data_IF_434218863746
#
_entry.id   IF_434218863746
#
_cell.length_a   1.000
_cell.length_b   1.000
_cell.length_c   1.000
_cell.angle_alpha   90.00
_cell.angle_beta   90.00
_cell.angle_gamma   90.00
#
_symmetry.space_group_name_H-M   'P 1'
#
loop_
_entity.id
_entity.type
_entity.pdbx_description
1 polymer ?
#
# COMPACT_ATOMS: atom_id res chain seq x y z
N UNK A 1 -27.07 9.45 -23.52
CA UNK A 1 -28.34 9.82 -23.06
C UNK A 1 -28.40 10.24 -21.57
N UNK A 2 -28.43 11.90 -21.23
CA UNK A 2 -27.67 12.39 -19.94
C UNK A 2 -29.02 12.30 -19.36
N UNK A 3 -28.89 11.85 -18.29
CA UNK A 3 -29.76 11.97 -17.18
C UNK A 3 -29.91 12.89 -16.60
N UNK A 4 -31.09 13.80 -16.50
CA UNK A 4 -31.32 15.06 -15.75
C UNK A 4 -31.24 14.85 -14.34
N UNK A 5 -31.16 13.70 -13.79
CA UNK A 5 -31.06 13.86 -12.03
C UNK A 5 -29.12 13.72 -11.72
N UNK A 6 -28.20 14.04 -12.51
CA UNK A 6 -26.77 14.16 -11.86
C UNK A 6 -26.48 15.23 -12.42
N UNK A 7 -26.87 16.22 -12.60
CA UNK A 7 -26.89 17.66 -12.74
C UNK A 7 -27.50 18.12 -11.07
N UNK A 8 -28.35 17.50 -10.31
CA UNK A 8 -29.05 17.90 -8.97
C UNK A 8 -28.09 17.83 -8.06
N UNK A 9 -27.23 17.01 -8.04
CA UNK A 9 -26.73 16.56 -7.20
C UNK A 9 -25.26 17.01 -6.76
N UNK A 10 -24.77 18.06 -8.18
CA UNK A 10 -23.46 19.26 -7.83
C UNK A 10 -22.53 18.34 -7.78
N UNK A 11 -22.24 16.61 -8.53
CA UNK A 11 -21.34 16.10 -8.55
C UNK A 11 -19.96 16.59 -9.21
N UNK A 12 -18.74 16.74 -8.33
CA UNK A 12 -18.04 17.53 -9.22
C UNK A 12 -17.56 16.91 -10.68
N UNK A 13 -17.12 17.53 -11.66
CA UNK A 13 -16.79 17.14 -13.04
C UNK A 13 -15.71 16.20 -12.78
N UNK A 14 -14.91 16.28 -11.76
CA UNK A 14 -13.80 15.59 -11.46
C UNK A 14 -14.50 13.99 -11.56
N UNK A 15 -15.33 13.85 -11.24
CA UNK A 15 -16.15 12.47 -11.08
C UNK A 15 -16.18 11.53 -12.62
N UNK A 16 -16.06 12.78 -13.65
CA UNK A 16 -16.30 12.37 -14.73
C UNK A 16 -14.69 12.22 -15.83
N UNK A 17 -13.79 13.13 -15.16
CA UNK A 17 -12.28 13.30 -15.71
C UNK A 17 -11.64 12.49 -14.30
N UNK A 18 -11.83 11.16 -14.63
CA UNK A 18 -10.30 11.01 -14.33
C UNK A 18 -9.62 10.19 -15.10
N UNK A 19 -8.39 10.87 -15.55
CA UNK A 19 -7.29 10.71 -16.00
C UNK A 19 -6.42 9.71 -15.25
N UNK A 20 -6.93 8.20 -15.33
CA UNK A 20 -5.79 7.41 -15.02
C UNK A 20 -4.56 8.00 -14.40
N UNK A 21 -4.02 8.00 -13.46
CA UNK A 21 -2.30 8.41 -13.32
C UNK A 21 -1.94 7.09 -13.87
N UNK A 22 -0.20 7.80 -14.06
CA UNK A 22 0.75 6.52 -14.27
C UNK A 22 0.84 5.47 -13.72
N UNK A 23 0.84 6.13 -12.60
CA UNK A 23 0.92 4.63 -10.75
C UNK A 23 -0.49 3.82 -11.18
N UNK A 24 -1.29 5.14 -10.81
CA UNK A 24 -2.82 3.54 -11.13
C UNK A 24 -2.53 3.07 -12.46
N UNK A 25 -2.19 3.12 -13.52
CA UNK A 25 -2.42 2.75 -14.41
C UNK A 25 -1.01 1.16 -14.63
N UNK A 26 0.12 1.58 -14.03
CA UNK A 26 0.95 0.69 -13.55
C UNK A 26 0.45 -0.74 -12.84
N UNK A 27 -0.40 0.04 -11.87
CA UNK A 27 -0.67 -1.18 -10.93
C UNK A 27 -1.84 -1.94 -11.21
N UNK A 28 -2.42 -0.93 -12.59
CA UNK A 28 -4.00 -1.85 -13.06
C UNK A 28 -3.30 -2.70 -13.90
N UNK A 29 -2.15 -2.74 -14.27
CA UNK A 29 -1.74 -4.24 -14.99
C UNK A 29 -1.35 -5.34 -14.30
N UNK A 30 -1.22 -5.21 -12.58
CA UNK A 30 -0.86 -6.27 -11.87
C UNK A 30 -2.10 -6.49 -11.44
N UNK A 31 -3.09 -6.28 -11.75
CA UNK A 31 -4.22 -6.96 -11.29
C UNK A 31 -5.28 -8.14 -11.74
N UNK A 32 -4.05 -8.94 -12.42
CA UNK A 32 -4.26 -10.38 -12.96
C UNK A 32 -3.66 -11.22 -11.57
N UNK A 33 -4.21 -12.87 -12.10
CA UNK A 33 -3.71 -14.45 -11.76
C UNK A 33 -4.28 -14.23 -10.48
N UNK A 34 -3.54 -14.01 -9.22
CA UNK A 34 -4.33 -14.35 -8.14
C UNK A 34 -4.07 -13.49 -7.07
N UNK A 35 -4.95 -13.28 -5.92
CA UNK A 35 -5.47 -11.82 -4.71
C UNK A 35 -6.13 -11.29 -5.20
N UNK A 36 -6.72 -10.18 -4.13
CA UNK A 36 -6.96 -8.82 -4.68
C UNK A 36 -5.81 -7.92 -4.37
N UNK A 37 -5.89 -6.71 -5.46
CA UNK A 37 -5.13 -5.80 -5.40
C UNK A 37 -5.46 -4.65 -5.79
N UNK A 38 -6.59 -4.09 -5.12
CA UNK A 38 -7.15 -2.44 -5.60
C UNK A 38 -6.34 -1.61 -4.89
N UNK A 39 -5.83 -0.50 -5.63
CA UNK A 39 -5.29 0.49 -5.41
C UNK A 39 -5.85 1.40 -5.88
N UNK A 40 -6.32 2.86 -5.56
CA UNK A 40 -6.71 3.87 -5.69
C UNK A 40 -5.69 5.13 -5.32
N UNK A 41 -5.11 6.17 -6.45
CA UNK A 41 -4.29 7.32 -6.01
C UNK A 41 -5.62 8.29 -5.26
N UNK A 42 -5.25 8.44 -4.52
CA UNK A 42 -6.05 9.79 -3.72
C UNK A 42 -5.19 11.10 -3.45
N UNK A 43 -4.22 11.25 -3.07
CA UNK A 43 -3.24 12.88 -2.60
C UNK A 43 -1.94 12.72 -3.02
N UNK A 44 -1.42 12.58 -4.57
CA UNK A 44 0.48 12.23 -4.96
C UNK A 44 0.67 13.00 -3.93
N UNK A 45 0.52 14.02 -3.27
CA UNK A 45 1.53 14.85 -2.60
C UNK A 45 1.32 14.48 -0.85
N UNK A 46 0.55 13.28 -1.10
CA UNK A 46 0.26 12.76 0.68
C UNK A 46 1.60 12.91 1.06
N UNK A 47 1.40 11.94 2.78
CA UNK A 47 2.85 12.03 3.59
C UNK A 47 3.13 10.33 3.58
N UNK A 48 1.76 9.58 3.75
CA UNK A 48 2.09 8.01 4.24
C UNK A 48 1.97 7.39 3.08
N UNK A 49 2.01 6.43 3.04
CA UNK A 49 1.98 5.20 1.85
C UNK A 49 1.38 3.78 2.92
N UNK A 50 -0.18 3.98 2.70
CA UNK A 50 -0.86 3.07 3.47
C UNK A 50 -1.06 1.50 2.50
N UNK A 51 -0.48 0.41 2.35
CA UNK A 51 -0.43 -0.78 2.32
C UNK A 51 -1.31 -1.82 3.01
N UNK A 52 -2.59 -1.44 2.95
CA UNK A 52 -3.99 -2.23 3.91
C UNK A 52 -4.75 -3.17 3.11
N UNK A 53 -4.56 -4.24 4.48
CA UNK A 53 -5.15 -5.36 4.19
C UNK A 53 -6.58 -6.01 4.58
N UNK A 54 -7.49 -6.17 4.15
CA UNK A 54 -8.76 -6.30 4.19
C UNK A 54 -9.73 -5.22 4.24
N UNK A 55 -10.62 -5.23 3.35
CA UNK A 55 -11.54 -4.46 3.10
C UNK A 55 -12.02 -3.80 4.71
N UNK A 56 -12.24 -3.98 5.47
CA UNK A 56 -12.78 -3.19 6.71
C UNK A 56 -11.63 -2.37 7.47
N UNK A 57 -10.26 -2.53 7.34
CA UNK A 57 -9.49 -2.05 7.45
C UNK A 57 -8.21 -0.73 6.36
N UNK A 58 -9.33 -0.92 4.96
CA UNK A 58 -8.94 0.20 4.15
C UNK A 58 -10.02 1.20 4.56
N UNK A 59 -10.90 0.87 4.53
CA UNK A 59 -12.54 2.30 4.76
C UNK A 59 -11.78 2.77 5.85
N UNK A 60 -11.69 2.19 7.25
CA UNK A 60 -11.45 2.71 8.24
C UNK A 60 -10.33 3.56 8.43
N UNK A 61 -9.13 3.27 7.45
CA UNK A 61 -7.88 3.95 7.84
C UNK A 61 -7.87 5.11 7.05
N UNK A 62 -8.91 5.16 5.69
CA UNK A 62 -8.48 6.26 4.84
C UNK A 62 -9.36 7.37 5.73
N UNK A 63 -10.62 6.77 6.22
CA UNK A 63 -11.61 8.06 6.83
C UNK A 63 -10.46 8.94 8.03
N UNK A 64 -9.64 7.88 8.38
CA UNK A 64 -8.81 8.66 9.75
C UNK A 64 -7.32 9.10 9.26
N UNK A 65 -6.76 8.76 7.72
CA UNK A 65 -5.43 9.33 7.54
C UNK A 65 -5.60 10.38 6.28
N UNK A 66 -7.09 10.61 6.02
CA UNK A 66 -7.34 12.03 5.01
C UNK A 66 -6.32 12.03 4.34
N UNK A 67 -6.32 13.51 3.89
CA UNK A 67 -5.16 14.10 2.80
C UNK A 67 -4.16 13.20 2.86
N UNK A 68 -3.43 12.57 4.07
CA UNK A 68 -1.97 12.44 3.94
C UNK A 68 -1.76 10.79 3.09
N UNK A 69 -3.02 9.96 3.61
CA UNK A 69 -2.78 9.11 2.34
C UNK A 69 -2.46 9.39 0.97
N UNK A 70 -1.27 8.48 0.65
CA UNK A 70 -0.88 8.85 -0.77
C UNK A 70 -2.06 8.29 -1.53
N UNK A 71 -2.54 6.61 -1.52
CA UNK A 71 -3.69 6.02 -1.93
C UNK A 71 -4.66 5.24 -0.95
N UNK A 72 -5.63 4.66 -1.50
CA UNK A 72 -6.42 3.51 -0.80
C UNK A 72 -5.67 2.38 -1.25
N UNK A 73 -5.56 1.49 -0.29
CA UNK A 73 -5.67 -0.12 -1.05
C UNK A 73 -6.11 -1.08 -0.10
N UNK A 74 -6.67 -1.91 -1.09
CA UNK A 74 -7.16 -3.83 -0.35
C UNK A 74 -5.85 -4.60 -0.82
N UNK A 75 -5.63 -5.30 -0.11
CA UNK A 75 -4.84 -6.57 -0.43
C UNK A 75 -5.29 -7.68 0.30
N UNK A 76 -5.93 -8.82 -0.21
CA UNK A 76 -6.39 -10.09 -0.14
C UNK A 76 -6.27 -11.17 -1.43
N UNK A 77 -6.74 -12.20 -0.44
CA UNK A 77 -6.48 -13.76 -0.91
C UNK A 77 -5.22 -14.00 -1.70
N UNK A 78 -4.56 -13.67 -0.28
CA UNK A 78 -3.33 -14.71 -0.02
C UNK A 78 -2.31 -14.48 -1.46
N UNK A 79 -2.24 -12.69 -1.99
CA UNK A 79 -0.99 -12.44 -3.20
C UNK A 79 0.07 -13.42 -3.39
N UNK A 80 0.43 -13.71 -4.72
CA UNK A 80 2.09 -14.09 -4.37
C UNK A 80 2.90 -12.93 -4.09
N UNK A 81 4.37 -13.31 -3.82
CA UNK A 81 5.60 -12.78 -3.52
C UNK A 81 5.66 -11.98 -4.84
N UNK A 82 5.77 -11.98 -6.37
CA UNK A 82 6.20 -11.23 -7.36
C UNK A 82 5.17 -9.91 -7.21
N UNK A 83 3.67 -10.15 -7.32
CA UNK A 83 2.39 -9.40 -7.19
C UNK A 83 3.07 -8.44 -6.15
N UNK A 84 3.20 -8.37 -4.91
CA UNK A 84 3.59 -7.73 -3.55
C UNK A 84 4.84 -6.92 -3.71
N UNK A 85 5.85 -7.46 -4.88
CA UNK A 85 7.30 -6.79 -4.76
C UNK A 85 6.70 -5.88 -6.00
N UNK A 86 6.11 -6.06 -7.12
CA UNK A 86 5.63 -5.33 -8.27
C UNK A 86 4.90 -3.73 -7.71
N UNK A 87 4.17 -4.68 -6.89
CA UNK A 87 2.92 -3.09 -6.47
C UNK A 87 3.89 -2.48 -5.32
N UNK A 88 4.74 -2.62 -4.73
CA UNK A 88 5.51 -2.41 -4.04
C UNK A 88 6.22 -1.31 -4.11
N UNK A 89 7.22 -1.88 -5.56
CA UNK A 89 8.38 -1.37 -6.08
C UNK A 89 8.10 -0.42 -7.03
N UNK A 90 6.55 -0.17 -7.86
CA UNK A 90 5.78 0.89 -8.68
C UNK A 90 5.29 1.92 -7.60
N UNK A 91 4.73 2.07 -6.29
CA UNK A 91 4.38 2.66 -5.18
C UNK A 91 6.01 3.26 -4.64
N UNK A 92 6.81 2.75 -4.66
CA UNK A 92 7.84 3.21 -3.80
C UNK A 92 8.61 4.33 -5.00
N UNK A 93 8.89 4.07 -6.52
CA UNK A 93 9.36 4.51 -7.00
C UNK A 93 8.04 6.12 -7.58
N UNK A 94 6.85 5.84 -7.56
CA UNK A 94 6.25 7.25 -8.07
C UNK A 94 5.96 7.91 -6.42
N UNK A 95 6.09 7.20 -5.36
CA UNK A 95 5.72 8.17 -4.18
C UNK A 95 6.88 8.02 -3.22
N UNK A 96 7.95 7.58 -2.89
CA UNK A 96 8.57 7.12 -1.74
C UNK A 96 9.35 8.28 -1.50
N UNK A 97 10.01 9.33 -2.40
CA UNK A 97 10.51 10.67 -1.92
C UNK A 97 9.38 11.71 -1.15
N UNK A 98 8.35 11.79 -1.40
CA UNK A 98 7.16 12.26 -0.91
C UNK A 98 6.58 12.18 0.43
N UNK A 99 6.49 10.76 0.82
CA UNK A 99 6.50 9.87 1.67
C UNK A 99 6.82 9.80 3.01
N UNK A 100 6.80 10.03 4.20
CA UNK A 100 7.48 10.05 5.55
C UNK A 100 7.12 8.88 6.14
N UNK A 101 5.88 8.44 5.81
CA UNK A 101 5.74 6.89 6.91
C UNK A 101 5.05 5.68 5.23
N UNK A 102 5.52 4.93 6.01
CA UNK A 102 4.97 3.20 5.40
C UNK A 102 4.48 2.71 6.31
N UNK A 103 3.14 2.54 5.88
CA UNK A 103 2.30 2.01 6.82
C UNK A 103 1.58 0.53 6.36
N UNK A 104 1.94 -0.68 6.43
CA UNK A 104 1.42 -1.68 6.64
C UNK A 104 0.73 -2.38 7.67
N UNK A 105 -0.78 -1.57 7.85
CA UNK A 105 -1.90 -2.69 8.31
C UNK A 105 -3.23 -3.46 7.94
N UNK A 106 -4.01 -4.24 8.65
CA UNK A 106 -4.77 -5.02 8.65
C UNK A 106 -5.00 -5.95 10.02
N UNK A 107 -6.45 -6.27 9.86
CA UNK A 107 -6.97 -7.41 11.11
C UNK A 107 -6.09 -8.81 10.91
N UNK A 108 -6.21 -9.76 11.52
CA UNK A 108 -5.86 -11.22 11.35
C UNK A 108 -6.47 -12.04 10.16
N UNK A 109 -4.93 -11.92 9.15
CA UNK A 109 -5.78 -12.93 8.06
C UNK A 109 -5.97 -14.39 8.00
N UNK A 110 -6.34 -15.17 7.36
CA UNK A 110 -6.81 -16.63 7.88
C UNK A 110 -5.77 -17.14 7.01
N UNK A 111 -5.83 -17.17 5.67
CA UNK A 111 -5.03 -18.02 4.48
C UNK A 111 -3.99 -17.20 4.24
N UNK A 112 -3.61 -15.59 3.94
CA UNK A 112 -2.72 -14.91 3.71
C UNK A 112 -1.52 -15.28 4.23
N UNK A 113 -0.03 -15.88 3.53
CA UNK A 113 0.94 -15.67 4.38
C UNK A 113 1.61 -14.44 4.47
N UNK A 114 2.00 -14.14 6.30
CA UNK A 114 2.32 -12.59 6.06
C UNK A 114 3.68 -12.64 5.56
N UNK A 115 4.53 -14.02 5.89
CA UNK A 115 5.71 -13.76 5.40
C UNK A 115 6.24 -13.29 3.94
N UNK A 116 5.70 -13.90 3.34
CA UNK A 116 5.36 -13.70 1.66
C UNK A 116 5.31 -12.24 1.49
N UNK A 117 4.12 -11.64 2.08
CA UNK A 117 3.49 -10.33 1.83
C UNK A 117 4.89 -9.59 2.28
N UNK A 118 5.68 -9.70 3.78
CA UNK A 118 6.38 -8.68 4.08
C UNK A 118 7.54 -8.90 3.24
N UNK A 119 8.05 -10.23 2.97
CA UNK A 119 9.43 -10.43 1.56
C UNK A 119 9.25 -9.58 0.57
N UNK A 120 7.96 -9.67 0.04
CA UNK A 120 7.63 -8.76 -1.49
C UNK A 120 8.05 -7.16 -0.87
N UNK A 121 7.44 -6.42 -0.05
CA UNK A 121 6.98 -5.07 0.66
C UNK A 121 8.33 -4.83 0.78
N UNK A 122 9.52 -5.58 1.74
CA UNK A 122 10.63 -5.09 1.80
C UNK A 122 11.68 -5.48 1.09
N UNK A 123 11.62 -6.38 0.15
CA UNK A 123 12.90 -6.19 -0.62
C UNK A 123 12.32 -5.18 -1.67
N UNK A 124 11.21 -5.16 -1.92
CA UNK A 124 11.25 -3.79 -2.86
C UNK A 124 11.57 -2.20 -2.28
N UNK A 125 11.66 -2.52 -0.90
CA UNK A 125 12.01 -0.63 0.00
C UNK A 125 13.55 -1.45 0.17
N UNK A 126 14.24 -2.18 0.04
CA UNK A 126 15.64 -2.07 0.21
C UNK A 126 16.21 -1.85 -1.32
N UNK A 127 15.32 -2.82 -2.23
CA UNK A 127 16.02 -2.25 -3.57
C UNK A 127 16.13 -1.09 -4.45
N UNK A 128 14.71 -0.63 -3.98
CA UNK A 128 14.56 0.68 -4.03
C UNK A 128 15.82 2.12 -3.44
N UNK A 129 15.54 1.58 -1.94
CA UNK A 129 16.96 2.42 -1.69
C UNK A 129 18.20 1.97 -2.10
N UNK A 130 18.51 1.05 -2.06
CA UNK A 130 19.85 0.95 -3.10
C UNK A 130 20.19 1.44 -4.37
N UNK A 131 19.14 1.68 -5.08
CA UNK A 131 19.52 2.65 -6.24
C UNK A 131 19.19 4.07 -6.36
N UNK A 132 18.29 4.64 -5.29
CA UNK A 132 17.87 5.70 -5.42
C UNK A 132 18.49 6.85 -4.40
N UNK A 133 18.73 5.86 -3.15
CA UNK A 133 20.02 6.16 -2.06
C UNK A 133 19.24 6.10 -0.59
N UNK A 134 19.44 6.90 0.35
CA UNK A 134 18.61 6.67 1.63
C UNK A 134 17.56 7.58 1.89
N UNK A 135 16.78 7.04 1.94
CA UNK A 135 15.09 8.05 1.96
C UNK A 135 14.56 7.99 3.76
N UNK A 136 14.64 9.62 4.26
CA UNK A 136 13.81 9.54 5.79
C UNK A 136 12.86 8.72 5.77
N UNK A 137 12.28 7.33 6.13
CA UNK A 137 11.19 6.78 6.61
C UNK A 137 10.83 6.12 8.07
N UNK A 138 9.84 6.18 8.25
CA UNK A 138 9.27 5.87 9.45
C UNK A 138 8.42 4.49 8.97
N UNK A 139 8.29 3.87 9.40
CA UNK A 139 7.29 2.56 9.25
C UNK A 139 6.78 1.69 10.47
N UNK A 140 5.24 1.54 10.04
CA UNK A 140 4.34 1.34 10.65
C UNK A 140 3.80 -0.17 9.93
N UNK A 141 3.86 -1.10 11.26
CA UNK A 141 3.60 -2.70 11.04
C UNK A 141 2.31 -2.90 12.07
N UNK A 142 1.26 -3.32 11.40
CA UNK A 142 0.69 -3.85 12.06
C UNK A 142 -0.80 -5.05 11.37
N UNK A 143 -0.35 -6.50 11.74
CA UNK A 143 -0.73 -7.33 10.76
C UNK A 143 -1.02 -8.45 11.74
N UNK A 144 -2.23 -9.51 11.64
CA UNK A 144 -2.16 -11.02 12.20
C UNK A 144 -2.29 -11.75 11.15
N UNK A 145 -1.92 -12.99 11.42
CA UNK A 145 -1.73 -14.41 10.20
C UNK A 145 -0.80 -15.52 10.40
N UNK A 146 -1.27 -16.44 9.41
CA UNK A 146 0.15 -17.33 9.10
C UNK A 146 1.32 -16.89 8.55
N UNK A 147 2.15 -17.33 9.58
CA UNK A 147 3.99 -17.08 8.84
C UNK A 147 4.30 -15.44 9.79
N UNK A 148 3.15 -14.76 10.45
CA UNK A 148 4.04 -13.42 10.95
C UNK A 148 5.20 -13.39 11.60
N UNK A 149 5.54 -14.56 12.66
CA UNK A 149 6.65 -13.85 13.18
C UNK A 149 7.88 -14.06 12.49
N UNK A 150 7.75 -15.02 11.69
CA UNK A 150 8.77 -15.23 10.52
C UNK A 150 8.57 -13.61 9.05
N UNK A 151 7.73 -13.11 9.06
CA UNK A 151 7.12 -11.75 8.56
C UNK A 151 8.27 -10.90 8.99
N UNK A 152 7.68 -11.08 10.45
CA UNK A 152 7.82 -9.69 11.57
C UNK A 152 9.54 -9.32 11.89
N UNK A 153 10.38 -10.52 11.64
CA UNK A 153 11.92 -10.71 11.83
C UNK A 153 12.39 -10.33 10.42
N UNK A 154 12.13 -11.13 8.96
CA UNK A 154 12.67 -10.72 8.01
C UNK A 154 12.26 -8.85 8.00
N UNK A 155 11.19 -8.23 8.30
CA UNK A 155 11.39 -7.03 7.96
C UNK A 155 12.17 -6.27 9.11
N UNK A 156 12.25 -6.68 10.25
CA UNK A 156 12.83 -5.56 11.45
C UNK A 156 14.82 -6.12 10.50
N UNK A 157 14.71 -7.16 9.93
CA UNK A 157 16.32 -7.34 9.56
C UNK A 157 16.26 -6.27 8.24
N UNK A 158 15.76 -6.32 7.44
CA UNK A 158 15.58 -4.79 6.58
C UNK A 158 15.80 -3.83 7.21
N UNK A 159 14.82 -3.55 8.00
CA UNK A 159 14.51 -2.36 8.30
C UNK A 159 15.98 -1.72 9.21
N UNK A 160 16.17 -2.42 9.79
CA UNK A 160 17.70 -2.28 11.13
C UNK A 160 18.97 -2.28 9.94
N UNK A 161 19.42 -2.67 8.49
CA UNK A 161 19.61 -2.78 7.83
C UNK A 161 20.05 -1.55 6.96
N UNK A 162 18.68 -0.93 6.66
CA UNK A 162 18.88 0.22 6.26
C UNK A 162 18.55 1.46 7.19
N UNK A 163 18.82 1.03 8.46
CA UNK A 163 18.90 2.08 9.63
C UNK A 163 17.64 2.92 9.88
N UNK A 164 16.33 2.48 9.29
CA UNK A 164 15.23 3.21 9.02
C UNK A 164 14.27 3.07 10.57
N UNK A 165 13.50 4.10 11.09
CA UNK A 165 13.11 3.91 12.56
C UNK A 165 11.75 2.89 12.20
N UNK A 166 11.52 2.12 13.32
CA UNK A 166 10.08 1.57 13.11
C UNK A 166 9.26 1.11 14.47
N UNK A 167 8.13 0.67 14.26
CA UNK A 167 7.33 0.24 14.97
C UNK A 167 6.61 -0.90 14.68
N UNK A 168 6.26 -2.23 15.40
CA UNK A 168 5.35 -2.84 15.12
C UNK A 168 4.39 -3.42 16.05
N UNK A 169 3.13 -3.76 15.93
CA UNK A 169 1.75 -3.72 16.14
C UNK A 169 1.25 -5.10 16.23
N UNK A 170 0.04 -6.04 17.46
CA UNK A 170 0.23 -7.09 16.89
C UNK A 170 0.57 -8.46 17.85
N UNK A 171 -0.67 -9.41 18.05
CA UNK A 171 0.27 -10.65 18.52
C UNK A 171 0.36 -11.36 17.59
#
# INVERSE_FOLDING_TARGET
QDNPASRRIGLPETIFQTDISAFEQEINMLRTYQGQSDVLELNPDGSILPFMFGGGANSAATETLGQRAIFASDFGGNPPYEKMYEIARISFRHHLESANVLLLIGGKANNTDIYVTFRGIFDALRDHMTEHGHHPLYVVVGRGGPNLVSGMVYARDILDSLKLPYRFFGS
#
